data_IF_182750424602
#
_entry.id   IF_182750424602
#
_cell.length_a   1.000
_cell.length_b   1.000
_cell.length_c   1.000
_cell.angle_alpha   90.00
_cell.angle_beta   90.00
_cell.angle_gamma   90.00
#
_symmetry.space_group_name_H-M   'P 1'
#
loop_
_entity.id
_entity.type
_entity.pdbx_description
1 polymer ?
#
# COMPACT_ATOMS: atom_id res chain seq x y z
N UNK A 1 2.86 -10.90 7.98
CA UNK A 1 2.71 -10.20 6.66
C UNK A 1 1.71 -10.37 6.50
N UNK A 2 0.45 -9.94 6.54
CA UNK A 2 -0.68 -9.38 5.94
C UNK A 2 -0.57 -8.41 4.62
N UNK A 3 -0.65 -8.87 3.87
CA UNK A 3 -0.85 -8.14 2.59
C UNK A 3 -2.20 -7.30 2.38
N UNK A 4 -1.57 -6.11 3.14
CA UNK A 4 -2.51 -4.97 2.83
C UNK A 4 -3.37 -4.62 1.30
N UNK A 5 -4.68 -4.50 1.31
CA UNK A 5 -5.44 -4.25 0.18
C UNK A 5 -5.27 -3.90 -0.83
N UNK A 6 -4.36 -3.15 -0.59
CA UNK A 6 -3.46 -1.45 -1.79
C UNK A 6 -2.56 -2.29 -2.74
N UNK A 7 -2.00 -2.78 -3.02
CA UNK A 7 -0.96 -3.76 -3.86
C UNK A 7 -1.84 -4.75 -4.97
N UNK A 8 -2.82 -4.34 -5.46
CA UNK A 8 -3.20 -5.12 -6.37
C UNK A 8 -3.32 -4.65 -7.84
N UNK A 9 -2.73 -5.37 -8.83
CA UNK A 9 -2.71 -5.01 -10.24
C UNK A 9 -4.02 -4.89 -10.86
N UNK A 10 -4.87 -4.07 -10.95
CA UNK A 10 -6.69 -4.14 -11.69
C UNK A 10 -6.73 -5.19 -13.12
N UNK A 11 -6.09 -6.53 -12.40
CA UNK A 11 -7.01 -7.62 -13.32
C UNK A 11 -8.23 -7.68 -13.53
N UNK A 12 -8.54 -8.04 -14.36
CA UNK A 12 -10.25 -9.18 -14.01
C UNK A 12 -10.21 -10.13 -13.33
N UNK A 13 -9.43 -11.09 -13.02
CA UNK A 13 -9.16 -12.06 -12.53
C UNK A 13 -9.60 -11.29 -10.83
N UNK A 14 -8.99 -10.77 -10.79
CA UNK A 14 -9.17 -9.89 -8.74
C UNK A 14 -10.45 -9.18 -9.18
N UNK A 15 -10.95 -8.64 -10.00
CA UNK A 15 -12.46 -8.03 -9.81
C UNK A 15 -13.19 -9.81 -9.79
N UNK A 16 -13.19 -10.46 -10.31
CA UNK A 16 -13.79 -11.26 -10.54
C UNK A 16 -13.59 -12.31 -9.01
N UNK A 17 -12.44 -12.36 -8.37
CA UNK A 17 -12.11 -12.88 -7.05
C UNK A 17 -13.05 -12.14 -6.17
N UNK A 18 -12.91 -10.85 -6.36
CA UNK A 18 -13.55 -9.83 -5.12
C UNK A 18 -15.00 -10.39 -5.14
N UNK A 19 -15.70 -10.55 -6.38
CA UNK A 19 -16.88 -10.81 -6.57
C UNK A 19 -17.58 -12.00 -6.36
N UNK A 20 -16.16 -13.35 -6.26
CA UNK A 20 -16.60 -14.23 -5.62
C UNK A 20 -16.67 -14.62 -4.38
N UNK A 21 -15.94 -13.70 -3.52
CA UNK A 21 -15.56 -13.75 -2.07
C UNK A 21 -17.07 -13.23 -1.70
N UNK A 22 -18.03 -12.22 -2.41
CA UNK A 22 -18.89 -11.46 -1.73
C UNK A 22 -20.08 -12.87 -1.31
N UNK A 23 -19.84 -13.81 -2.38
CA UNK A 23 -21.21 -14.90 -2.26
C UNK A 23 -22.55 -14.43 -3.16
N UNK A 24 -22.01 -13.56 -3.95
CA UNK A 24 -23.24 -12.42 -4.71
C UNK A 24 -22.97 -12.89 -5.86
N UNK A 25 -22.09 -13.56 -6.51
CA UNK A 25 -21.58 -13.32 -7.94
C UNK A 25 -22.42 -14.43 -8.19
N UNK A 26 -22.95 -14.24 -9.31
CA UNK A 26 -24.22 -15.67 -10.25
C UNK A 26 -23.43 -15.74 -11.65
N UNK A 27 -22.27 -15.36 -12.00
CA UNK A 27 -21.75 -15.36 -13.12
C UNK A 27 -21.56 -13.98 -14.52
N UNK A 28 -20.74 -14.45 -15.62
CA UNK A 28 -20.16 -13.46 -16.81
C UNK A 28 -20.66 -13.86 -17.96
N UNK A 29 -21.27 -13.57 -18.80
CA UNK A 29 -21.16 -13.76 -20.24
C UNK A 29 -19.80 -13.89 -20.76
N UNK A 30 -19.59 -14.28 -21.81
CA UNK A 30 -18.52 -14.12 -23.22
C UNK A 30 -18.71 -12.66 -23.49
N UNK A 31 -17.42 -12.11 -23.33
CA UNK A 31 -17.52 -10.87 -24.22
C UNK A 31 -17.73 -10.85 -25.24
N UNK A 32 -18.80 -9.57 -25.99
CA UNK A 32 -19.42 -9.68 -27.03
C UNK A 32 -18.79 -8.65 -28.00
N UNK A 33 -18.63 -8.40 -28.98
CA UNK A 33 -18.14 -7.23 -30.01
C UNK A 33 -19.25 -7.05 -31.52
N UNK A 34 -19.00 -5.63 -31.59
CA UNK A 34 -19.57 -4.88 -32.20
C UNK A 34 -18.99 -3.69 -33.60
N UNK A 35 -19.70 -3.50 -34.28
CA UNK A 35 -19.25 -2.66 -35.37
C UNK A 35 -20.04 -1.64 -35.25
N UNK A 36 -21.42 -1.95 -34.89
CA UNK A 36 -22.44 -0.35 -35.30
C UNK A 36 -23.60 -0.53 -33.89
N UNK A 37 -22.95 -1.27 -32.88
CA UNK A 37 -23.61 -1.51 -31.71
C UNK A 37 -24.92 -2.30 -31.71
N UNK A 38 -24.88 -2.52 -32.94
CA UNK A 38 -26.45 -3.40 -33.01
C UNK A 38 -26.42 -5.28 -33.06
N UNK A 39 -25.39 -5.26 -33.68
CA UNK A 39 -25.21 -6.89 -33.70
C UNK A 39 -23.85 -6.94 -33.37
N UNK A 40 -23.96 -8.42 -32.47
CA UNK A 40 -23.18 -8.47 -31.35
C UNK A 40 -22.72 -9.66 -31.80
N UNK A 41 -21.47 -10.21 -31.72
CA UNK A 41 -20.53 -11.65 -31.97
C UNK A 41 -20.00 -12.00 -31.06
N UNK A 42 -19.42 -13.10 -30.36
CA UNK A 42 -18.33 -13.24 -29.34
C UNK A 42 -16.86 -13.73 -29.89
N UNK A 43 -17.30 -13.42 -31.48
CA UNK A 43 -15.76 -14.15 -32.08
C UNK A 43 -15.70 -12.41 -33.28
N UNK A 44 -14.80 -11.55 -33.18
CA UNK A 44 -14.11 -10.85 -34.35
C UNK A 44 -12.88 -11.15 -35.01
N UNK A 45 -13.59 -11.67 -36.38
CA UNK A 45 -12.89 -12.05 -37.68
C UNK A 45 -12.22 -11.26 -38.20
N UNK A 46 -12.63 -10.05 -37.96
CA UNK A 46 -12.14 -8.29 -38.93
C UNK A 46 -10.40 -8.64 -38.52
N UNK A 47 -9.89 -7.49 -39.42
CA UNK A 47 -8.08 -7.18 -39.20
C UNK A 47 -8.38 -5.97 -38.53
N UNK A 48 -9.65 -5.33 -38.23
CA UNK A 48 -9.08 -4.08 -37.68
C UNK A 48 -9.88 -4.66 -36.04
N UNK A 49 -9.81 -3.63 -35.34
CA UNK A 49 -10.48 -3.72 -33.80
C UNK A 49 -11.72 -3.55 -34.18
N UNK A 50 -12.80 -3.96 -33.40
CA UNK A 50 -14.40 -3.80 -33.51
C UNK A 50 -14.73 -2.41 -32.69
N UNK A 51 -15.56 -1.76 -32.96
CA UNK A 51 -16.00 -0.61 -32.43
C UNK A 51 -16.60 -0.24 -31.12
N UNK A 52 -17.26 -1.54 -30.53
CA UNK A 52 -17.66 -1.64 -29.46
C UNK A 52 -17.36 -2.86 -28.98
N UNK A 53 -17.05 -3.02 -27.57
CA UNK A 53 -17.61 -4.50 -26.99
C UNK A 53 -18.30 -4.15 -25.91
N UNK A 54 -18.71 -5.46 -25.04
CA UNK A 54 -20.09 -5.56 -24.35
C UNK A 54 -19.56 -6.65 -23.32
N UNK A 55 -19.84 -6.41 -22.07
CA UNK A 55 -19.61 -7.50 -20.99
C UNK A 55 -21.04 -7.16 -20.62
N UNK A 56 -21.39 -8.63 -19.95
CA UNK A 56 -22.72 -9.07 -18.84
C UNK A 56 -22.23 -9.55 -17.91
N UNK A 57 -22.97 -8.88 -16.71
CA UNK A 57 -22.40 -9.73 -15.17
C UNK A 57 -23.68 -9.90 -14.80
N UNK A 58 -23.70 -11.15 -13.72
CA UNK A 58 -24.97 -11.86 -12.94
C UNK A 58 -24.84 -11.30 -11.72
N UNK A 59 -25.70 -10.49 -10.85
CA UNK A 59 -25.41 -10.46 -9.00
C UNK A 59 -26.71 -11.01 -8.84
N UNK A 60 -26.37 -11.86 -7.82
CA UNK A 60 -27.80 -12.78 -6.89
C UNK A 60 -28.39 -11.72 -6.33
N UNK A 61 -29.99 -11.63 -6.25
CA UNK A 61 -30.60 -10.43 -5.90
C UNK A 61 -31.04 -9.34 -6.51
N UNK A 62 -30.33 -9.16 -7.65
CA UNK A 62 -30.45 -7.94 -8.74
C UNK A 62 -31.41 -8.57 -9.70
N UNK A 63 -32.59 -8.21 -9.97
CA UNK A 63 -33.48 -8.42 -10.88
C UNK A 63 -32.76 -8.71 -12.94
N UNK A 64 -31.99 -7.30 -12.99
CA UNK A 64 -31.50 -7.68 -14.24
C UNK A 64 -30.44 -7.21 -14.49
N UNK A 65 -28.94 -7.99 -15.54
CA UNK A 65 -27.92 -8.30 -15.52
C UNK A 65 -27.44 -7.01 -15.70
N UNK A 66 -26.11 -6.80 -14.86
CA UNK A 66 -25.58 -5.57 -15.34
C UNK A 66 -24.58 -5.84 -16.76
N UNK A 67 -24.91 -4.83 -17.59
CA UNK A 67 -24.20 -4.70 -18.99
C UNK A 67 -23.16 -3.48 -19.02
N UNK A 68 -22.07 -3.41 -19.14
CA UNK A 68 -21.46 -2.60 -20.07
C UNK A 68 -20.96 -2.73 -21.47
N UNK A 69 -20.54 -1.31 -22.19
CA UNK A 69 -20.49 -1.38 -23.65
C UNK A 69 -19.49 -0.52 -23.26
N UNK A 70 -18.52 -0.65 -24.25
CA UNK A 70 -17.38 0.44 -24.20
C UNK A 70 -17.02 0.65 -25.53
N UNK A 71 -16.69 1.85 -25.95
CA UNK A 71 -16.09 2.04 -27.09
C UNK A 71 -14.69 2.01 -27.67
N UNK A 72 -14.00 1.23 -28.22
CA UNK A 72 -12.76 1.45 -28.42
C UNK A 72 -12.01 2.80 -28.71
N UNK A 73 -12.33 3.31 -29.79
CA UNK A 73 -11.97 4.68 -29.76
C UNK A 73 -11.54 5.47 -28.49
N UNK A 74 -12.39 5.43 -26.67
CA UNK A 74 -12.49 5.62 -25.70
C UNK A 74 -11.69 4.42 -25.47
N UNK A 75 -11.02 3.72 -25.32
CA UNK A 75 -10.53 2.70 -24.21
C UNK A 75 -9.32 3.13 -24.44
N UNK A 76 -8.67 3.21 -25.83
CA UNK A 76 -7.51 3.07 -25.95
C UNK A 76 -6.58 3.83 -25.27
N UNK A 77 -5.26 2.81 -24.47
CA UNK A 77 -4.70 3.34 -23.60
C UNK A 77 -4.20 4.97 -24.29
N UNK A 78 -3.50 5.87 -22.98
CA UNK A 78 -2.74 7.20 -23.51
C UNK A 78 -1.10 6.67 -23.40
N UNK A 79 -0.18 5.62 -23.29
CA UNK A 79 0.64 5.02 -23.22
C UNK A 79 1.04 4.27 -24.58
N UNK A 80 2.44 4.52 -25.07
CA UNK A 80 2.03 4.16 -26.99
C UNK A 80 2.54 2.97 -26.78
N UNK A 81 3.75 2.36 -25.71
CA UNK A 81 3.61 0.59 -25.21
C UNK A 81 2.65 -0.11 -25.54
N UNK A 82 1.40 0.46 -24.81
CA UNK A 82 -0.04 -0.10 -24.57
C UNK A 82 -1.06 -0.18 -25.52
N UNK A 83 -1.14 0.89 -26.23
CA UNK A 83 -1.46 0.92 -27.52
C UNK A 83 -1.21 0.60 -28.34
N UNK A 84 0.25 -0.02 -28.91
CA UNK A 84 0.21 -1.16 -29.46
C UNK A 84 0.20 -2.44 -29.41
N UNK A 85 0.32 -2.44 -27.78
CA UNK A 85 -0.34 -4.29 -27.08
C UNK A 85 -1.53 -4.25 -27.68
N UNK A 86 -2.42 -3.18 -27.23
CA UNK A 86 -4.51 -3.53 -27.72
C UNK A 86 -3.83 -3.81 -29.30
N UNK A 87 -3.89 -2.99 -30.13
CA UNK A 87 -3.83 -3.38 -31.75
C UNK A 87 -3.30 -4.40 -31.64
N UNK A 88 -2.39 -5.40 -31.66
CA UNK A 88 -2.19 -6.67 -31.96
C UNK A 88 -2.37 -7.27 -31.39
N UNK A 89 -3.85 -7.18 -29.95
CA UNK A 89 -4.33 -8.24 -28.83
C UNK A 89 -5.99 -7.71 -29.06
N UNK A 90 -6.85 -6.86 -30.03
CA UNK A 90 -7.73 -6.14 -29.59
C UNK A 90 -9.00 -6.81 -29.08
N UNK A 91 -9.05 -8.41 -29.29
CA UNK A 91 -10.32 -9.05 -28.17
C UNK A 91 -10.01 -9.16 -27.06
N UNK A 92 -8.77 -9.49 -27.16
CA UNK A 92 -8.24 -10.07 -25.45
C UNK A 92 -8.26 -9.04 -24.47
N UNK A 93 -7.92 -7.97 -24.80
CA UNK A 93 -7.56 -6.74 -24.11
C UNK A 93 -8.87 -5.97 -24.08
N UNK A 94 -9.55 -5.43 -24.98
CA UNK A 94 -11.07 -5.05 -24.80
C UNK A 94 -11.89 -5.56 -24.68
N UNK A 95 -11.75 -6.87 -24.77
CA UNK A 95 -12.89 -7.82 -24.47
C UNK A 95 -12.76 -7.49 -22.61
N UNK A 96 -11.56 -8.23 -22.20
CA UNK A 96 -11.32 -7.95 -20.42
C UNK A 96 -11.56 -6.39 -19.91
N UNK A 97 -11.16 -5.55 -21.29
CA UNK A 97 -11.78 -4.08 -20.37
C UNK A 97 -13.52 -4.22 -20.30
N UNK A 98 -14.04 -4.26 -21.04
CA UNK A 98 -15.68 -4.20 -21.19
C UNK A 98 -16.11 -5.39 -19.76
N UNK A 99 -15.45 -6.81 -19.46
CA UNK A 99 -15.25 -7.17 -18.44
C UNK A 99 -15.35 -6.45 -17.38
N UNK A 100 -14.12 -5.82 -17.06
CA UNK A 100 -13.80 -4.94 -15.66
C UNK A 100 -14.74 -4.17 -15.45
N UNK A 101 -14.89 -3.43 -16.62
CA UNK A 101 -16.25 -2.30 -16.84
C UNK A 101 -17.27 -2.77 -15.56
N UNK A 102 -17.88 -3.85 -16.46
CA UNK A 102 -19.42 -4.77 -16.16
C UNK A 102 -19.42 -4.89 -14.52
N UNK A 103 -18.18 -5.80 -14.00
CA UNK A 103 -17.69 -5.79 -12.64
C UNK A 103 -17.80 -4.98 -11.52
N UNK A 104 -17.42 -3.46 -12.41
CA UNK A 104 -17.34 -2.42 -11.46
C UNK A 104 -18.54 -2.08 -11.06
N UNK A 105 -19.63 -1.87 -12.65
CA UNK A 105 -20.80 -1.65 -12.42
C UNK A 105 -22.12 -2.39 -11.86
N UNK A 106 -21.76 -3.86 -11.40
CA UNK A 106 -22.38 -5.05 -11.04
C UNK A 106 -21.88 -4.96 -9.53
N UNK A 107 -20.45 -4.30 -8.98
CA UNK A 107 -20.27 -4.71 -7.14
C UNK A 107 -19.42 -3.44 -6.96
N UNK A 108 -20.16 -2.51 -7.38
CA UNK A 108 -19.92 -1.07 -6.93
C UNK A 108 -19.54 -0.36 -5.94
N UNK A 109 -20.39 -1.67 -4.65
CA UNK A 109 -20.07 -1.47 -2.54
C UNK A 109 -18.99 -2.09 -2.86
N UNK A 110 -18.54 -3.06 -3.78
CA UNK A 110 -17.44 -3.71 -3.41
C UNK A 110 -16.55 -3.42 -3.46
N UNK A 111 -16.23 -2.92 -4.71
CA UNK A 111 -15.00 -2.14 -6.14
C UNK A 111 -14.49 -0.79 -5.16
N UNK A 112 -15.51 -0.18 -4.58
CA UNK A 112 -15.36 1.53 -4.66
C UNK A 112 -15.42 2.49 -5.82
N UNK A 113 -15.06 3.48 -6.06
CA UNK A 113 -15.15 4.24 -6.96
C UNK A 113 -13.53 4.09 -7.77
N UNK A 114 -12.63 2.51 -7.90
CA UNK A 114 -11.83 2.33 -8.43
C UNK A 114 -11.53 2.56 -9.65
N UNK A 115 -11.09 3.90 -10.18
CA UNK A 115 -11.43 4.15 -11.65
C UNK A 115 -9.97 3.86 -12.22
N UNK A 116 -9.64 3.47 -13.46
CA UNK A 116 -8.77 2.66 -13.82
C UNK A 116 -7.49 3.78 -14.25
N UNK A 117 -6.39 3.72 -14.10
CA UNK A 117 -5.21 4.73 -14.25
C UNK A 117 -5.40 5.58 -15.62
N UNK A 118 -5.90 4.77 -16.89
CA UNK A 118 -5.85 5.36 -18.26
C UNK A 118 -7.47 5.92 -18.01
N UNK A 119 -8.51 6.30 -17.36
CA UNK A 119 -9.63 7.09 -17.22
C UNK A 119 -9.27 8.02 -16.30
N UNK A 120 -8.15 8.74 -16.01
CA UNK A 120 -7.52 10.12 -16.10
C UNK A 120 -7.26 10.80 -17.14
N UNK A 121 -7.68 11.53 -17.92
CA UNK A 121 -7.58 13.04 -18.59
C UNK A 121 -7.01 13.91 -17.91
N UNK A 122 -5.33 14.05 -17.87
CA UNK A 122 -4.69 14.79 -17.58
C UNK A 122 -4.69 16.21 -18.29
N UNK A 123 -5.37 16.19 -19.30
CA UNK A 123 -5.54 17.79 -19.66
C UNK A 123 -6.93 18.19 -19.23
N UNK A 124 -8.36 17.60 -18.70
CA UNK A 124 -9.24 18.03 -18.15
C UNK A 124 -9.14 18.98 -17.37
N UNK A 125 -9.26 20.16 -17.51
CA UNK A 125 -9.08 21.37 -16.43
C UNK A 125 -10.16 21.06 -14.81
N UNK A 126 -9.14 20.07 -14.03
CA UNK A 126 -9.70 20.26 -13.15
C UNK A 126 -10.43 21.12 -12.49
N UNK A 127 -12.04 21.60 -12.44
CA UNK A 127 -12.75 22.34 -11.14
C UNK A 127 -11.74 22.19 -9.90
N UNK A 128 -10.92 23.23 -9.86
CA UNK A 128 -10.19 23.26 -8.42
C UNK A 128 -10.87 22.65 -7.21
N UNK A 129 -10.52 21.58 -6.92
CA UNK A 129 -10.20 20.78 -5.61
C UNK A 129 -9.68 22.16 -4.74
N UNK A 130 -10.04 21.99 -3.36
CA UNK A 130 -10.22 23.10 -2.50
C UNK A 130 -8.64 23.05 -2.82
N UNK A 131 -7.37 23.48 -2.45
CA UNK A 131 -6.11 23.67 -2.57
C UNK A 131 -5.95 23.28 -0.76
N UNK A 132 -5.62 21.63 -0.90
CA UNK A 132 -5.07 21.47 0.71
C UNK A 132 -3.57 22.27 0.27
N UNK A 133 -3.63 23.09 1.48
CA UNK A 133 -2.11 23.32 1.67
C UNK A 133 -1.29 22.60 2.18
N UNK A 134 -0.26 22.28 0.98
CA UNK A 134 0.76 21.99 0.90
C UNK A 134 1.77 22.16 2.14
N UNK A 135 1.36 21.40 2.83
CA UNK A 135 2.38 22.04 4.27
C UNK A 135 3.78 21.75 4.19
N UNK A 136 4.52 22.60 3.97
CA UNK A 136 6.06 22.19 3.82
C UNK A 136 6.82 22.39 4.83
N UNK A 137 6.81 21.15 5.21
CA UNK A 137 7.75 19.99 6.58
C UNK A 137 9.22 20.62 6.11
N UNK A 138 9.82 20.66 5.05
CA UNK A 138 10.98 20.77 5.00
C UNK A 138 11.17 22.36 5.71
N UNK A 139 10.64 23.44 5.51
CA UNK A 139 10.98 24.68 6.08
C UNK A 139 10.54 24.45 7.54
N UNK A 140 9.88 23.80 7.98
CA UNK A 140 9.19 23.70 8.64
C UNK A 140 10.21 23.05 10.08
N UNK A 141 10.72 22.01 9.88
CA UNK A 141 11.69 20.94 10.46
C UNK A 141 13.00 21.95 10.52
N UNK A 142 13.25 23.23 9.33
CA UNK A 142 14.82 23.52 9.65
C UNK A 142 14.77 24.69 10.70
N UNK A 143 13.42 25.28 10.29
CA UNK A 143 13.15 26.47 11.09
C UNK A 143 12.63 26.54 12.90
N UNK A 144 12.53 24.82 13.01
CA UNK A 144 12.03 24.25 14.39
C UNK A 144 13.49 24.81 15.24
N UNK A 145 13.05 25.17 16.26
CA UNK A 145 13.66 26.43 17.56
C UNK A 145 14.19 25.51 18.66
N UNK A 146 13.47 24.27 18.93
CA UNK A 146 13.93 23.24 19.96
C UNK A 146 13.76 21.72 19.32
N UNK A 147 13.82 20.53 20.22
CA UNK A 147 14.38 19.21 19.90
C UNK A 147 13.07 18.84 19.81
N UNK A 148 12.15 18.96 20.56
CA UNK A 148 10.99 18.80 21.11
C UNK A 148 9.61 19.03 19.73
N UNK A 149 10.63 20.33 19.23
CA UNK A 149 9.34 20.98 18.18
C UNK A 149 9.65 20.21 16.89
N UNK A 150 11.25 19.82 16.93
CA UNK A 150 11.39 19.09 15.39
C UNK A 150 10.82 17.58 15.66
N UNK A 151 10.94 16.97 16.63
CA UNK A 151 10.10 15.75 16.97
C UNK A 151 8.66 15.38 16.59
N UNK A 152 7.78 16.72 17.24
CA UNK A 152 6.69 16.87 16.58
C UNK A 152 6.41 17.06 15.49
N UNK A 153 7.00 17.85 14.81
CA UNK A 153 7.05 17.83 13.55
C UNK A 153 7.04 16.95 12.75
N UNK A 154 8.20 16.38 13.08
CA UNK A 154 8.33 14.81 12.55
C UNK A 154 7.41 13.76 12.60
N UNK A 155 6.56 13.95 13.73
CA UNK A 155 5.48 12.94 13.87
C UNK A 155 4.19 13.21 13.41
N UNK A 156 4.00 14.38 12.83
CA UNK A 156 2.88 15.25 12.34
C UNK A 156 3.04 14.53 10.54
N UNK A 157 4.12 14.83 9.86
CA UNK A 157 5.01 14.47 8.87
C UNK A 157 4.61 12.76 8.34
N UNK A 158 4.76 12.27 9.42
CA UNK A 158 4.88 10.70 9.17
C UNK A 158 3.52 10.49 9.54
N UNK A 159 2.50 10.87 10.46
CA UNK A 159 1.20 10.69 10.01
C UNK A 159 -0.04 11.80 9.05
N UNK A 160 1.04 12.19 7.92
CA UNK A 160 0.53 12.77 7.01
C UNK A 160 1.01 11.75 5.89
N UNK A 161 1.58 10.83 6.01
CA UNK A 161 2.80 9.63 4.73
C UNK A 161 3.30 10.37 4.38
N UNK A 162 4.29 12.01 4.70
CA UNK A 162 4.63 13.16 4.00
C UNK A 162 6.20 12.70 4.02
N UNK A 163 6.58 11.26 4.73
CA UNK A 163 8.41 10.33 4.53
C UNK A 163 9.28 10.71 3.56
N UNK A 164 9.84 11.43 3.23
CA UNK A 164 10.90 11.12 1.98
C UNK A 164 12.50 10.89 2.63
N UNK A 165 13.29 10.47 2.13
CA UNK A 165 14.91 10.11 2.28
C UNK A 165 15.41 11.99 2.73
N UNK A 166 14.84 12.85 1.93
CA UNK A 166 15.35 14.15 2.11
C UNK A 166 15.12 14.89 3.41
N UNK A 167 13.75 14.88 3.45
CA UNK A 167 13.13 15.32 5.00
C UNK A 167 13.47 14.33 6.06
N UNK A 168 13.80 12.97 5.59
CA UNK A 168 14.76 12.59 7.00
C UNK A 168 16.10 12.84 7.22
N UNK A 169 17.02 13.10 5.92
CA UNK A 169 18.13 14.14 6.37
C UNK A 169 18.47 15.39 7.05
N UNK A 170 17.22 16.34 6.60
CA UNK A 170 17.11 17.36 7.23
C UNK A 170 16.57 17.29 8.50
N UNK A 171 15.97 16.63 9.24
CA UNK A 171 15.15 16.27 10.83
C UNK A 171 16.34 15.47 11.48
N UNK A 172 16.94 14.53 10.78
CA UNK A 172 18.84 14.49 11.76
C UNK A 172 19.15 14.72 12.08
N UNK A 173 19.78 15.76 10.83
CA UNK A 173 20.84 16.92 10.74
C UNK A 173 20.15 18.15 11.78
N UNK A 174 19.13 18.47 11.58
CA UNK A 174 18.70 19.87 12.27
C UNK A 174 18.50 19.10 14.31
N UNK A 175 18.24 18.19 14.47
CA UNK A 175 17.93 17.64 15.30
C UNK A 175 18.96 17.67 16.62
N UNK A 176 20.33 16.92 16.01
CA UNK A 176 21.52 16.78 16.15
C UNK A 176 22.37 17.60 16.40
N UNK A 177 21.82 19.47 15.71
CA UNK A 177 22.26 20.83 15.66
C UNK A 177 21.59 20.48 17.18
N UNK A 178 20.62 20.96 17.41
CA UNK A 178 19.81 21.41 18.62
C UNK A 178 20.37 20.92 19.79
N UNK A 179 20.43 19.34 19.82
CA UNK A 179 21.06 18.52 20.84
C UNK A 179 22.29 19.10 21.26
N UNK A 180 23.11 19.18 20.62
CA UNK A 180 24.63 19.76 20.88
C UNK A 180 24.54 21.08 21.08
N UNK A 181 23.78 22.04 20.93
CA UNK A 181 23.37 23.37 21.83
C UNK A 181 22.73 23.53 23.15
N UNK A 182 22.02 22.17 23.39
CA UNK A 182 22.11 22.26 24.75
C UNK A 182 22.87 21.29 25.89
N UNK A 183 23.47 20.89 25.27
CA UNK A 183 24.83 20.62 25.80
C UNK A 183 25.92 21.86 25.31
N UNK A 184 26.01 22.20 26.77
CA UNK A 184 26.96 22.97 26.94
C UNK A 184 27.92 22.74 28.22
N UNK A 185 28.50 22.23 28.24
CA UNK A 185 29.75 21.27 29.41
C UNK A 185 29.44 22.29 30.61
N UNK A 186 28.52 22.27 31.86
CA UNK A 186 28.73 22.77 32.98
C UNK A 186 30.30 23.16 33.23
N UNK A 187 31.03 24.25 33.37
CA UNK A 187 32.66 24.07 33.47
C UNK A 187 32.07 23.84 35.30
N UNK A 188 32.37 22.58 35.43
CA UNK A 188 32.79 22.57 36.80
C UNK A 188 33.70 23.39 37.37
N UNK A 189 33.57 24.46 38.24
CA UNK A 189 35.42 24.88 38.67
C UNK A 189 35.19 24.21 39.74
N UNK A 190 36.36 23.06 40.17
CA UNK A 190 36.31 22.47 40.82
C UNK A 190 37.37 23.18 41.95
N UNK A 191 36.59 23.77 43.00
CA UNK A 191 37.44 24.67 43.63
C UNK A 191 37.02 23.22 45.05
N UNK A 192 37.61 22.21 44.91
CA UNK A 192 37.89 21.67 46.16
C UNK A 192 39.19 21.59 46.90
N UNK A 193 39.12 22.63 48.35
CA UNK A 193 40.32 22.19 48.60
C UNK A 193 40.41 20.99 49.20
N UNK A 194 41.58 20.70 49.46
CA UNK A 194 42.54 19.09 49.61
C UNK A 194 42.32 19.22 50.99
N UNK A 195 41.49 18.29 51.49
CA UNK A 195 41.01 17.09 52.31
C UNK A 195 42.26 16.39 52.63
N UNK A 196 42.63 15.84 53.53
CA UNK A 196 43.86 14.81 53.63
C UNK A 196 43.53 12.85 53.80
N UNK A 197 43.98 12.17 52.95
CA UNK A 197 43.43 11.18 52.46
C UNK A 197 43.24 10.64 53.96
N UNK A 198 41.89 9.77 53.70
CA UNK A 198 41.32 8.61 54.92
C UNK A 198 42.02 7.51 54.42
N UNK A 199 42.31 6.36 55.03
CA UNK A 199 42.57 5.19 54.70
C UNK A 199 41.58 4.41 54.19
N UNK A 200 41.65 3.27 53.18
CA UNK A 200 40.92 2.61 52.77
C UNK A 200 40.08 1.46 53.66
N UNK A 201 38.97 1.11 54.11
CA UNK A 201 38.60 0.25 55.24
C UNK A 201 38.30 -1.08 54.07
N UNK A 202 38.77 -2.10 54.42
CA UNK A 202 38.72 -3.57 53.25
C UNK A 202 37.31 -3.62 54.07
N UNK A 203 36.15 -3.70 53.29
CA UNK A 203 35.50 -4.75 53.52
C UNK A 203 34.31 -4.57 52.78
N UNK A 204 33.53 -5.92 51.97
CA UNK A 204 32.50 -5.90 51.00
C UNK A 204 32.55 -5.62 49.59
N UNK A 205 32.64 -6.02 48.78
CA UNK A 205 32.50 -6.88 47.39
C UNK A 205 31.37 -7.65 47.68
N UNK A 206 30.19 -7.43 46.75
CA UNK A 206 28.90 -8.64 47.07
C UNK A 206 29.19 -9.64 46.08
N UNK A 207 29.32 -10.74 46.30
CA UNK A 207 29.62 -12.15 45.60
C UNK A 207 28.82 -12.51 45.00
N UNK A 208 29.43 -12.53 43.21
CA UNK A 208 28.34 -12.78 42.13
C UNK A 208 27.68 -14.71 42.60
N UNK A 209 26.44 -14.41 42.41
CA UNK A 209 26.27 -16.27 42.26
C UNK A 209 26.72 -17.17 41.53
N UNK A 210 26.87 -18.31 41.30
CA UNK A 210 27.45 -19.14 40.61
C UNK A 210 26.66 -19.52 39.54
N UNK A 211 26.54 -19.78 38.32
CA UNK A 211 25.56 -20.14 37.38
C UNK A 211 25.11 -21.50 37.68
N UNK A 212 23.71 -21.41 37.68
CA UNK A 212 23.00 -22.72 38.14
C UNK A 212 22.52 -23.49 36.06
N UNK A 213 23.59 -24.36 35.92
CA UNK A 213 23.60 -25.15 34.76
C UNK A 213 22.80 -26.19 34.86
N UNK A 214 21.74 -27.24 36.09
CA UNK A 214 21.18 -28.08 36.40
C UNK A 214 19.74 -27.89 36.08
N UNK A 215 19.41 -26.58 35.75
CA UNK A 215 17.77 -26.47 35.46
C UNK A 215 17.30 -26.77 34.09
N UNK A 216 16.60 -28.17 34.19
CA UNK A 216 15.89 -28.13 32.36
C UNK A 216 15.13 -26.44 31.94
N UNK A 217 15.65 -26.80 30.58
CA UNK A 217 14.65 -25.56 30.08
C UNK A 217 13.27 -25.07 30.61
N UNK A 218 12.69 -24.57 31.17
CA UNK A 218 11.33 -24.19 31.53
C UNK A 218 10.29 -24.25 30.11
N UNK A 219 11.08 -23.82 28.82
CA UNK A 219 10.30 -23.86 27.85
C UNK A 219 10.71 -24.98 26.83
N UNK A 220 9.48 -25.96 27.19
CA UNK A 220 9.99 -27.20 26.58
C UNK A 220 10.45 -27.27 24.66
N UNK A 221 11.35 -28.19 25.18
CA UNK A 221 11.84 -28.10 23.52
C UNK A 221 12.15 -28.10 22.56
N UNK A 222 12.78 -27.05 21.92
CA UNK A 222 12.50 -26.92 19.97
C UNK A 222 12.16 -28.06 19.42
N UNK A 223 12.79 -29.19 19.59
CA UNK A 223 12.49 -30.54 18.98
C UNK A 223 11.21 -30.48 18.62
N UNK A 224 10.02 -30.49 19.68
CA UNK A 224 8.70 -30.65 20.06
C UNK A 224 7.83 -29.85 19.25
N UNK A 225 8.40 -28.79 19.10
CA UNK A 225 7.51 -27.82 17.90
C UNK A 225 7.67 -28.15 16.02
N UNK A 226 8.63 -28.87 15.88
CA UNK A 226 8.83 -29.15 14.68
C UNK A 226 7.61 -30.10 14.19
N UNK A 227 7.62 -31.22 14.75
CA UNK A 227 6.45 -32.47 14.86
C UNK A 227 5.05 -32.40 14.40
N UNK A 228 4.75 -31.04 15.12
CA UNK A 228 2.90 -30.94 14.60
C UNK A 228 2.96 -30.12 13.55
N UNK A 229 3.98 -29.56 12.65
CA UNK A 229 3.44 -28.78 11.34
C UNK A 229 3.42 -29.94 10.14
N UNK A 230 3.91 -31.38 10.29
CA UNK A 230 3.84 -32.05 9.23
C UNK A 230 2.33 -33.12 9.27
N UNK A 231 1.68 -32.94 9.87
CA UNK A 231 0.44 -33.94 10.16
C UNK A 231 -0.77 -33.61 9.38
N UNK A 232 -0.86 -32.22 8.64
CA UNK A 232 -2.06 -31.51 9.21
C UNK A 232 -2.78 -31.61 7.24
N UNK A 233 -2.19 -32.20 6.43
CA UNK A 233 -2.46 -32.08 4.76
C UNK A 233 -2.68 -33.48 4.17
N UNK A 234 -3.72 -34.56 5.24
CA UNK A 234 -3.75 -35.50 4.14
C UNK A 234 -5.23 -35.81 4.96
N UNK A 235 -6.35 -35.66 4.08
CA UNK A 235 -7.99 -35.73 4.55
C UNK A 235 -9.09 -34.75 4.64
N UNK A 236 -9.71 -34.52 3.23
CA UNK A 236 -10.74 -34.53 2.98
C UNK A 236 -10.84 -34.21 1.52
#
# INVERSE_FOLDING_TARGET
MTATIEDFANTVAEYEALAIKSGEWDGIDASEFSDDGVVWSQVWPAGSAPAFARATVYRKGVRAPQVAVIAWAESLPAAEEWRVLWERKPMTLFGSAAKRAAIRHAFRDLVGDRRDEDEFDPAAPAAPAAATVTRDWASELETAASADAIDATWREARAAHARTAQLEVIYLRRRDELRSQAWEPTQVTNTHAIETPREPDESSAPERPAPQDYLPPADGNRAARRARKKGARRGR
#
